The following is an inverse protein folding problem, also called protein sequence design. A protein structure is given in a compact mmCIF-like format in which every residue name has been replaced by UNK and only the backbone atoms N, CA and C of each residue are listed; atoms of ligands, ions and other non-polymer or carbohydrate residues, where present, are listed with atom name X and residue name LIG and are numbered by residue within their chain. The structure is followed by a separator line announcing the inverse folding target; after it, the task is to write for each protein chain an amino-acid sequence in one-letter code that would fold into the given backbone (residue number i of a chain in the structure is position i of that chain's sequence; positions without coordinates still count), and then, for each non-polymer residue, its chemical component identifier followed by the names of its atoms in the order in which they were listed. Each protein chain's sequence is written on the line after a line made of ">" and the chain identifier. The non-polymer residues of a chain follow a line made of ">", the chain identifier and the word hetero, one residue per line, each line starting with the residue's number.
data_IF_613377670727
#
_entry.id   IF_613377670727
#
_cell.length_a   1.000
_cell.length_b   1.000
_cell.length_c   1.000
_cell.angle_alpha   90.00
_cell.angle_beta   90.00
_cell.angle_gamma   90.00
#
_symmetry.space_group_name_H-M   'P 1'
#
loop_
_entity.id
_entity.type
_entity.pdbx_description
1 polymer ?
#
# COMPACT_ATOMS: atom_id res chain seq x y z
N UNK A 1 -6.53 4.07 14.16
CA UNK A 1 -6.34 5.49 13.94
C UNK A 1 -7.91 6.16 13.38
N UNK A 2 -8.16 5.38 11.95
CA UNK A 2 -8.93 5.95 11.42
C UNK A 2 -10.40 6.21 11.71
N UNK A 3 -11.01 4.93 12.27
CA UNK A 3 -12.22 4.65 13.20
C UNK A 3 -12.46 5.51 14.46
N UNK A 4 -11.43 5.89 15.40
CA UNK A 4 -11.22 7.21 15.78
C UNK A 4 -11.22 8.17 15.79
N UNK A 5 -11.04 8.52 14.63
CA UNK A 5 -10.65 9.90 14.09
C UNK A 5 -12.00 10.59 13.10
N UNK A 6 -13.05 9.27 13.10
CA UNK A 6 -14.06 9.35 11.97
C UNK A 6 -13.87 9.77 10.83
N UNK A 7 -12.82 9.28 10.31
CA UNK A 7 -12.64 9.29 8.99
C UNK A 7 -12.54 7.82 7.81
N UNK A 8 -12.63 6.74 8.67
CA UNK A 8 -12.46 5.52 8.08
C UNK A 8 -13.23 5.29 6.79
N UNK A 9 -14.76 5.71 6.77
CA UNK A 9 -15.47 5.64 5.41
C UNK A 9 -14.93 6.44 4.21
N UNK A 10 -14.55 7.82 4.54
CA UNK A 10 -14.32 8.13 3.83
C UNK A 10 -12.84 7.71 3.00
N UNK A 11 -11.97 7.15 3.73
CA UNK A 11 -10.99 6.73 3.21
C UNK A 11 -11.25 4.97 2.64
N UNK A 12 -12.14 4.40 3.11
CA UNK A 12 -12.44 3.17 2.50
C UNK A 12 -13.34 3.09 1.19
N UNK A 13 -14.56 4.15 1.20
CA UNK A 13 -15.35 4.24 0.51
C UNK A 13 -15.66 5.26 -0.55
N UNK A 14 -14.70 6.77 -0.32
CA UNK A 14 -14.56 7.65 -0.64
C UNK A 14 -15.95 8.35 -0.79
N UNK A 15 -15.98 9.38 -1.14
CA UNK A 15 -17.44 10.44 -1.58
C UNK A 15 -17.65 11.18 -3.09
N UNK A 16 -18.32 11.07 -3.56
CA UNK A 16 -19.04 11.69 -4.34
C UNK A 16 -19.39 13.10 -4.81
N UNK A 17 -19.27 13.73 -5.90
CA UNK A 17 -19.92 15.00 -6.10
C UNK A 17 -21.24 14.86 -6.45
N UNK A 18 -22.07 15.58 -5.37
CA UNK A 18 -23.79 15.08 -4.81
C UNK A 18 -24.43 16.13 -6.85
N UNK A 19 -23.46 17.02 -7.34
CA UNK A 19 -23.87 17.52 -8.82
C UNK A 19 -24.71 18.78 -8.92
N UNK A 20 -25.37 19.38 -9.99
CA UNK A 20 -25.77 20.23 -10.38
C UNK A 20 -27.34 20.54 -9.76
N UNK A 21 -27.69 19.38 -9.03
CA UNK A 21 -29.23 19.51 -8.92
C UNK A 21 -29.54 18.36 -7.40
N UNK A 22 -28.15 18.68 -6.67
CA UNK A 22 -27.99 18.18 -5.56
C UNK A 22 -29.22 19.37 -4.90
N UNK A 23 -29.86 18.59 -3.89
CA UNK A 23 -30.22 19.04 -2.52
C UNK A 23 -29.30 19.89 -1.75
N UNK A 24 -29.98 21.27 -1.07
CA UNK A 24 -29.44 21.38 -0.28
C UNK A 24 -29.09 20.61 0.90
N UNK A 25 -29.19 19.47 1.44
CA UNK A 25 -28.93 18.81 2.34
C UNK A 25 -27.56 17.78 2.22
N UNK A 26 -27.54 17.30 0.51
CA UNK A 26 -26.69 16.49 0.00
C UNK A 26 -25.43 17.22 -0.20
N UNK A 27 -25.66 18.74 -0.99
CA UNK A 27 -24.38 19.48 -0.54
C UNK A 27 -23.86 20.05 0.57
N UNK A 28 -24.59 19.74 1.81
CA UNK A 28 -24.16 19.62 3.25
C UNK A 28 -23.45 18.83 3.77
N UNK A 29 -23.52 17.45 3.06
CA UNK A 29 -22.96 16.28 3.50
C UNK A 29 -22.11 15.46 2.79
N UNK A 30 -22.10 16.62 1.26
CA UNK A 30 -20.46 16.69 0.52
C UNK A 30 -19.65 17.29 1.46
N UNK A 31 -19.67 18.53 1.81
CA UNK A 31 -18.90 19.60 2.45
C UNK A 31 -17.91 19.15 3.65
N UNK A 32 -19.41 17.96 4.59
CA UNK A 32 -18.90 17.55 5.57
C UNK A 32 -17.94 16.17 5.42
N UNK A 33 -18.23 15.61 4.36
CA UNK A 33 -17.04 14.40 3.89
C UNK A 33 -15.86 15.01 3.18
N UNK A 34 -15.72 16.13 2.37
CA UNK A 34 -14.36 16.90 2.04
C UNK A 34 -13.82 17.42 3.42
N UNK A 35 -14.31 17.70 4.41
CA UNK A 35 -13.23 18.20 5.43
C UNK A 35 -12.77 16.46 6.05
N UNK A 36 -13.76 15.42 5.96
CA UNK A 36 -13.00 14.59 6.58
C UNK A 36 -12.15 13.78 5.80
N UNK A 37 -12.00 14.24 4.69
CA UNK A 37 -11.15 13.55 3.41
C UNK A 37 -9.79 14.57 3.36
N UNK A 38 -9.92 15.95 3.93
CA UNK A 38 -8.74 16.14 4.48
C UNK A 38 -7.96 16.04 5.59
N UNK A 39 -8.78 16.11 6.74
CA UNK A 39 -8.55 15.17 7.74
C UNK A 39 -7.08 14.15 7.83
N UNK A 40 -8.02 13.43 6.83
CA UNK A 40 -7.71 11.94 6.18
C UNK A 40 -6.20 11.48 5.47
N UNK A 41 -6.33 12.60 4.77
CA UNK A 41 -4.95 12.64 3.53
C UNK A 41 -3.74 13.22 4.61
N UNK A 42 -4.23 14.56 5.37
CA UNK A 42 -3.58 14.99 6.26
C UNK A 42 -2.55 13.85 7.19
N UNK A 43 -3.68 13.02 8.02
CA UNK A 43 -3.42 11.50 8.87
C UNK A 43 -2.42 10.76 7.83
N UNK A 44 -2.71 10.62 6.79
CA UNK A 44 -1.90 9.26 6.05
C UNK A 44 -0.53 10.15 5.65
N UNK A 45 -0.19 11.38 5.50
CA UNK A 45 0.62 12.24 5.18
C UNK A 45 1.68 12.14 6.14
N UNK A 46 1.06 12.45 7.75
CA UNK A 46 2.07 12.26 9.13
C UNK A 46 2.48 10.87 9.22
N UNK A 47 1.69 9.79 8.85
CA UNK A 47 2.24 8.55 9.18
C UNK A 47 3.14 7.74 8.19
N UNK A 48 3.71 8.82 7.12
CA UNK A 48 4.52 8.06 5.92
C UNK A 48 6.28 9.18 5.77
N UNK A 49 6.64 8.46 5.35
CA UNK A 49 8.32 8.99 4.88
C UNK A 49 8.08 9.74 3.80
N UNK A 50 9.10 10.41 3.45
CA UNK A 50 9.65 11.47 2.72
C UNK A 50 9.18 10.90 0.84
N UNK A 51 9.89 9.73 1.12
CA UNK A 51 9.85 8.91 -0.10
C UNK A 51 8.34 7.90 -0.45
N UNK A 52 8.00 7.51 0.42
CA UNK A 52 6.35 7.34 0.39
C UNK A 52 5.62 8.07 -0.03
N UNK A 53 5.41 9.21 0.60
CA UNK A 53 4.93 10.77 0.42
C UNK A 53 4.96 11.81 -1.16
N UNK A 54 6.05 11.00 -1.69
CA UNK A 54 5.78 11.81 -3.12
C UNK A 54 5.51 10.82 -3.87
N UNK A 55 4.71 9.66 -3.74
CA UNK A 55 4.29 8.48 -4.36
C UNK A 55 2.65 8.79 -4.06
N UNK A 56 2.35 9.36 -3.21
CA UNK A 56 0.96 9.28 -2.59
C UNK A 56 0.47 10.93 -2.82
N UNK A 57 1.19 12.26 -3.48
CA UNK A 57 1.10 13.39 -2.95
C UNK A 57 0.40 13.81 -4.66
N UNK A 58 -0.07 13.34 -5.31
CA UNK A 58 -0.37 13.61 -6.38
C UNK A 58 -2.16 13.19 -6.50
N UNK A 59 -2.77 12.40 -5.05
CA UNK A 59 -3.64 11.60 -4.87
C UNK A 59 -4.63 13.14 -4.68
N UNK A 60 -5.47 12.64 -5.29
CA UNK A 60 -6.82 13.74 -4.68
C UNK A 60 -7.57 13.72 -3.74
N UNK A 61 -7.70 12.08 -3.27
CA UNK A 61 -8.69 11.76 -2.11
C UNK A 61 -7.94 11.16 -1.02
N UNK A 62 -7.99 11.09 -0.07
CA UNK A 62 -7.80 10.05 0.81
C UNK A 62 -7.81 8.97 0.30
N UNK A 63 -9.30 8.16 -0.07
CA UNK A 63 -9.12 6.87 -0.86
C UNK A 63 -8.50 6.56 -1.91
N UNK A 64 -7.76 7.53 -2.91
CA UNK A 64 -7.01 7.44 -3.80
C UNK A 64 -5.83 7.26 -3.16
N UNK A 65 -5.13 8.09 -2.20
CA UNK A 65 -3.83 7.94 -1.68
C UNK A 65 -3.68 6.57 -0.82
N UNK A 66 -4.81 5.78 -0.31
CA UNK A 66 -4.87 4.58 0.69
C UNK A 66 -4.84 3.56 -0.38
N UNK A 67 -5.75 3.65 -1.70
CA UNK A 67 -5.38 2.78 -2.85
C UNK A 67 -4.12 2.64 -3.06
N UNK A 68 -3.20 3.72 -3.45
CA UNK A 68 -2.03 3.98 -3.94
C UNK A 68 -1.07 2.90 -3.13
N UNK A 69 -1.04 3.34 -1.56
CA UNK A 69 -0.49 2.58 -0.63
C UNK A 69 -0.92 1.01 -0.80
N UNK A 70 -2.39 0.52 -0.76
CA UNK A 70 -2.54 -0.92 -1.02
C UNK A 70 -1.73 -1.52 -1.79
N UNK A 71 -2.22 -1.49 -3.01
CA UNK A 71 -1.50 -1.73 -3.97
C UNK A 71 0.34 -1.56 -4.10
N UNK A 72 1.00 -1.05 -3.54
CA UNK A 72 2.05 -0.91 -3.37
C UNK A 72 2.70 -1.49 -2.38
N UNK A 73 2.25 -1.55 -1.27
CA UNK A 73 2.66 -2.49 0.03
C UNK A 73 1.71 -3.25 0.70
N UNK A 74 0.41 -3.28 0.44
CA UNK A 74 -0.74 -4.20 0.66
C UNK A 74 -0.51 -5.44 -0.09
N UNK A 75 -0.09 -5.75 -1.03
CA UNK A 75 0.00 -6.38 -1.91
C UNK A 75 0.89 -7.79 -1.49
N UNK A 76 1.18 -8.04 0.22
CA UNK A 76 2.20 -9.05 0.78
C UNK A 76 2.31 -10.36 0.69
N UNK A 77 0.79 -10.34 0.03
CA UNK A 77 0.72 -12.41 -0.56
C UNK A 77 1.41 -12.08 -2.22
N UNK A 78 1.63 -11.45 -2.92
CA UNK A 78 2.03 -11.02 -4.13
C UNK A 78 3.47 -11.24 -4.40
N UNK A 79 3.99 -10.57 -2.85
CA UNK A 79 5.21 -10.03 -2.66
C UNK A 79 5.97 -11.43 -2.05
N UNK A 80 5.52 -11.82 -0.97
CA UNK A 80 5.60 -13.16 -1.14
C UNK A 80 6.02 -14.52 -1.84
N UNK A 81 5.00 -14.25 -2.81
CA UNK A 81 4.49 -15.22 -3.98
C UNK A 81 6.51 -15.11 -5.10
N UNK A 82 6.44 -13.45 -5.29
CA UNK A 82 7.66 -13.62 -5.99
C UNK A 82 8.89 -13.66 -5.34
N UNK A 83 9.12 -13.75 -4.21
CA UNK A 83 9.94 -13.87 -3.33
C UNK A 83 10.22 -15.43 -3.43
N UNK A 84 9.04 -16.27 -3.18
CA UNK A 84 9.51 -17.68 -3.16
C UNK A 84 9.74 -18.49 -4.22
N UNK A 85 9.55 -17.91 -5.80
CA UNK A 85 9.44 -18.17 -7.02
C UNK A 85 10.92 -17.91 -7.17
N UNK A 86 11.47 -16.72 -6.42
CA UNK A 86 13.01 -16.10 -6.80
C UNK A 86 13.70 -17.06 -5.71
N UNK A 87 13.16 -17.72 -4.43
CA UNK A 87 14.35 -18.69 -4.02
C UNK A 87 13.85 -20.25 -4.65
N UNK A 88 13.13 -20.85 -4.60
CA UNK A 88 12.70 -22.09 -5.67
C UNK A 88 14.11 -22.04 -7.24
N UNK A 89 13.83 -20.90 -7.46
CA UNK A 89 14.85 -20.68 -9.17
C UNK A 89 16.24 -20.91 -8.49
N UNK A 90 16.35 -20.45 -7.74
CA UNK A 90 17.71 -20.31 -7.06
C UNK A 90 17.78 -21.57 -6.68
N UNK A 91 17.33 -22.17 -5.98
CA UNK A 91 17.34 -23.85 -5.62
C UNK A 91 17.56 -24.65 -6.95
N UNK A 92 16.54 -24.62 -7.71
CA UNK A 92 16.49 -25.44 -8.77
C UNK A 92 18.01 -25.02 -9.72
N UNK A 93 18.42 -24.20 -9.74
CA UNK A 93 19.73 -23.49 -10.65
C UNK A 93 20.68 -23.75 -9.37
N UNK A 94 20.72 -24.71 -8.27
CA UNK A 94 21.80 -24.85 -7.39
C UNK A 94 22.30 -26.27 -7.86
N UNK A 95 23.52 -25.93 -8.23
CA UNK A 95 24.54 -27.39 -8.25
C UNK A 95 25.84 -26.61 -7.95
N UNK A 96 26.69 -28.06 -7.40
CA UNK A 96 28.07 -27.93 -6.55
C UNK A 96 28.80 -27.49 -7.95
N UNK A 97 29.76 -26.45 -7.34
CA UNK A 97 31.02 -26.09 -8.62
C UNK A 97 31.77 -27.07 -9.01
N UNK A 98 32.64 -27.38 -9.72
CA UNK A 98 33.58 -28.87 -9.82
C UNK A 98 34.71 -28.53 -9.08
N UNK A 99 35.05 -27.34 -8.41
CA UNK A 99 35.73 -26.65 -7.56
C UNK A 99 35.47 -26.61 -6.38
N UNK A 100 34.06 -26.45 -5.86
CA UNK A 100 33.49 -26.15 -4.46
C UNK A 100 33.92 -27.27 -3.52
N UNK A 101 34.26 -27.22 -2.87
CA UNK A 101 34.10 -28.26 -1.41
C UNK A 101 32.53 -29.17 -1.04
N UNK A 102 32.32 -29.72 -0.71
CA UNK A 102 30.99 -30.06 0.27
C UNK A 102 30.68 -29.60 1.27
N UNK A 103 31.46 -28.86 2.08
CA UNK A 103 31.06 -27.98 3.43
C UNK A 103 30.68 -26.39 2.46
N UNK A 104 31.45 -26.13 1.73
CA UNK A 104 31.31 -24.87 1.15
C UNK A 104 29.54 -25.21 0.30
N UNK A 105 29.68 -26.30 -0.03
CA UNK A 105 28.26 -26.29 -1.01
C UNK A 105 26.94 -26.05 -0.12
N UNK A 106 27.34 -27.16 1.01
CA UNK A 106 26.45 -27.08 2.49
C UNK A 106 26.19 -25.69 3.20
N UNK A 107 27.09 -24.98 3.33
CA UNK A 107 27.10 -23.45 3.54
C UNK A 107 26.28 -22.62 2.70
N UNK A 108 26.01 -22.81 1.43
CA UNK A 108 25.53 -22.09 0.52
C UNK A 108 24.18 -22.39 0.52
N UNK A 109 23.56 -24.09 0.17
CA UNK A 109 22.27 -23.86 1.12
C UNK A 109 21.43 -23.44 2.18
N UNK A 110 22.51 -23.44 3.10
CA UNK A 110 21.60 -22.75 4.22
C UNK A 110 21.86 -21.42 4.44
N UNK A 111 22.74 -20.40 3.33
CA UNK A 111 22.34 -19.16 3.02
C UNK A 111 21.32 -18.98 2.27
N UNK A 112 20.37 -19.88 2.06
CA UNK A 112 19.58 -19.58 0.99
C UNK A 112 18.07 -19.35 1.58
#
# INVERSE_FOLDING_TARGET
>A
IFSFQDVFEVVTFGFEDPGRKATEEQQLDFKQKQKLDCKARFLIYQCVNSKIFNKISKASTSKEAWEILMKTYGDGEKNKKVKLQTLRRQYELLCMEEKESISDYFDRIQEL
#
